data_IF_484810505396
#
_entry.id   IF_484810505396
#
_cell.length_a   1.000
_cell.length_b   1.000
_cell.length_c   1.000
_cell.angle_alpha   90.00
_cell.angle_beta   90.00
_cell.angle_gamma   90.00
#
_symmetry.space_group_name_H-M   'P 1'
#
loop_
_entity.id
_entity.type
_entity.pdbx_description
1 polymer ?
#
# COMPACT_ATOMS: atom_id res chain seq x y z
N UNK A 1 7.60 -6.61 -6.10
CA UNK A 1 7.20 -5.23 -6.33
C UNK A 1 7.48 -4.18 -5.48
N UNK A 2 8.65 -2.81 -6.02
CA UNK A 2 9.14 -2.28 -5.04
C UNK A 2 7.80 -1.15 -4.68
N UNK A 3 8.00 -0.55 -3.48
CA UNK A 3 6.49 0.34 -3.02
C UNK A 3 7.46 0.93 -1.99
N UNK A 4 6.49 1.98 -1.47
CA UNK A 4 6.93 3.45 -0.62
C UNK A 4 5.45 3.20 0.17
N UNK A 5 4.95 2.00 0.45
CA UNK A 5 3.66 1.71 1.67
C UNK A 5 3.41 2.02 3.05
N UNK A 6 5.03 1.56 3.53
CA UNK A 6 5.15 1.53 4.59
C UNK A 6 5.74 3.02 5.46
N UNK A 7 6.27 3.58 4.52
CA UNK A 7 6.89 4.87 4.95
C UNK A 7 5.74 5.73 4.72
N UNK A 8 4.96 5.98 3.78
CA UNK A 8 3.67 6.38 3.80
C UNK A 8 2.32 6.19 4.95
N UNK A 9 2.73 5.09 5.11
CA UNK A 9 2.04 4.75 6.43
C UNK A 9 2.29 5.39 7.40
N UNK A 10 4.07 5.13 8.18
CA UNK A 10 4.74 6.02 9.22
C UNK A 10 4.51 7.72 9.23
N UNK A 11 4.53 7.80 7.73
CA UNK A 11 4.30 9.39 7.91
C UNK A 11 2.83 10.04 8.26
N UNK A 12 1.53 9.02 7.96
CA UNK A 12 0.64 9.41 8.56
C UNK A 12 0.22 8.86 10.54
N UNK A 13 1.44 8.39 10.80
CA UNK A 13 1.40 7.48 11.99
C UNK A 13 0.25 6.59 12.45
N UNK A 14 0.20 5.73 11.27
CA UNK A 14 -0.93 4.86 11.36
C UNK A 14 -0.41 3.00 11.48
N UNK A 15 -0.99 2.22 12.42
CA UNK A 15 -0.38 1.42 12.32
C UNK A 15 -0.87 0.46 10.94
N UNK A 16 0.04 -1.20 11.02
CA UNK A 16 -0.64 -1.93 9.46
C UNK A 16 -1.99 -2.21 10.19
N UNK A 17 -2.67 -2.40 11.08
CA UNK A 17 -3.84 -2.84 11.36
C UNK A 17 -4.94 -1.59 11.36
N UNK A 18 -4.79 -0.58 11.81
CA UNK A 18 -5.16 0.67 11.45
C UNK A 18 -5.58 0.66 9.67
N UNK A 19 -4.43 0.97 8.86
CA UNK A 19 -4.54 1.06 7.65
C UNK A 19 -5.03 -0.36 7.18
N UNK A 20 -5.02 -1.32 7.35
CA UNK A 20 -6.02 -2.77 6.82
C UNK A 20 -7.50 -2.53 7.28
N UNK A 21 -8.09 -1.66 8.25
CA UNK A 21 -9.17 -1.66 8.51
C UNK A 21 -9.87 -0.06 7.62
N UNK A 22 -8.80 0.92 7.88
CA UNK A 22 -9.20 1.86 6.51
C UNK A 22 -9.63 1.37 5.05
N UNK A 23 -9.06 -0.03 4.57
CA UNK A 23 -8.79 -0.30 3.36
C UNK A 23 -9.64 -1.44 2.92
N UNK A 24 -10.20 -1.94 3.96
CA UNK A 24 -11.05 -3.55 3.97
C UNK A 24 -10.39 -4.76 3.92
N UNK A 25 -9.08 -4.73 4.29
CA UNK A 25 -8.26 -5.57 3.67
C UNK A 25 -7.35 -6.41 5.69
N UNK A 26 -6.98 -7.24 5.17
CA UNK A 26 -6.09 -8.04 6.27
C UNK A 26 -5.10 -7.01 6.49
N UNK A 27 -4.28 -7.63 7.76
CA UNK A 27 -3.51 -6.47 7.79
C UNK A 27 -2.51 -7.63 7.44
N UNK A 28 -2.39 -8.85 6.99
CA UNK A 28 -1.40 -9.94 6.34
C UNK A 28 -1.33 -8.67 5.40
N UNK A 29 -2.48 -8.43 4.75
CA UNK A 29 -2.62 -7.84 3.28
C UNK A 29 -1.22 -7.07 3.21
N UNK A 30 -1.38 -5.94 4.18
CA UNK A 30 -0.99 -5.04 4.26
C UNK A 30 0.54 -4.78 4.56
N UNK A 31 1.03 -5.86 5.49
CA UNK A 31 2.44 -6.27 5.95
C UNK A 31 2.78 -7.22 4.18
N UNK A 32 2.33 -7.62 3.80
CA UNK A 32 2.62 -8.29 2.41
C UNK A 32 3.05 -6.96 1.41
N UNK A 33 1.93 -6.33 1.48
CA UNK A 33 2.16 -5.19 0.12
C UNK A 33 3.65 -4.32 1.21
N UNK A 34 3.85 -4.04 1.99
CA UNK A 34 5.25 -3.52 2.50
C UNK A 34 6.02 -4.30 1.99
N UNK A 35 6.11 -5.31 2.40
CA UNK A 35 7.45 -6.02 2.09
C UNK A 35 7.75 -6.19 0.68
N UNK A 36 6.82 -6.24 0.03
CA UNK A 36 7.00 -6.42 -2.14
C UNK A 36 6.23 -8.04 -2.72
N UNK A 37 5.73 -8.52 -1.54
CA UNK A 37 5.59 -9.90 -2.16
C UNK A 37 4.14 -9.88 -2.58
N UNK A 38 3.13 -9.36 -2.42
CA UNK A 38 2.10 -9.34 -3.28
C UNK A 38 2.05 -7.99 -3.78
N UNK A 39 1.27 -8.25 -5.12
CA UNK A 39 1.33 -7.38 -5.93
C UNK A 39 -0.61 -6.84 -5.92
N UNK A 40 -0.82 -5.60 -5.56
CA UNK A 40 -2.60 -5.58 -5.17
C UNK A 40 -2.97 -5.19 -6.60
N UNK A 41 -4.27 -5.77 -6.41
CA UNK A 41 -5.39 -5.72 -7.13
C UNK A 41 -5.59 -4.15 -7.37
N UNK A 42 -6.45 -3.67 -8.73
CA UNK A 42 -6.02 -2.46 -9.57
C UNK A 42 -6.79 -1.88 -8.25
N UNK A 43 -8.09 -2.06 -7.85
CA UNK A 43 -9.04 -1.92 -7.00
C UNK A 43 -8.45 -1.54 -5.81
N UNK A 44 -7.49 -2.27 -5.13
CA UNK A 44 -6.77 -2.12 -3.77
C UNK A 44 -5.57 -1.21 -4.25
N UNK A 45 -5.26 -0.61 -5.26
CA UNK A 45 -4.33 -0.17 -5.77
C UNK A 45 -4.86 1.04 -5.47
N UNK A 46 -6.03 1.60 -5.96
CA UNK A 46 -6.53 2.10 -6.31
C UNK A 46 -7.11 3.32 -5.11
N UNK A 47 -7.60 2.09 -3.98
CA UNK A 47 -7.97 2.42 -3.05
C UNK A 47 -6.92 3.23 -1.86
N UNK A 48 -5.91 2.45 -2.34
CA UNK A 48 -4.37 3.08 -1.99
C UNK A 48 -4.00 4.17 -2.53
N UNK A 49 -4.00 4.46 -3.55
CA UNK A 49 -3.79 5.88 -4.17
C UNK A 49 -4.40 6.85 -3.60
N UNK A 50 -6.21 7.01 -3.59
CA UNK A 50 -7.26 7.63 -3.11
C UNK A 50 -6.74 7.99 -1.26
N UNK A 51 -6.12 7.24 -0.81
CA UNK A 51 -6.10 7.17 0.96
C UNK A 51 -4.86 7.99 1.07
N UNK A 52 -3.61 8.09 0.23
CA UNK A 52 -2.71 8.38 0.45
C UNK A 52 -2.64 10.03 -0.23
N UNK A 53 -3.52 10.12 -1.33
CA UNK A 53 -3.96 11.26 -2.02
C UNK A 53 -2.32 11.78 -3.05
N UNK A 54 -2.32 10.10 -3.55
CA UNK A 54 -0.87 9.96 -4.42
C UNK A 54 -1.24 9.38 -5.46
N UNK A 55 -0.83 9.11 -6.77
CA UNK A 55 -0.90 8.26 -7.77
C UNK A 55 -0.45 6.99 -7.61
N UNK A 56 -0.42 6.27 -8.36
CA UNK A 56 -0.30 4.51 -7.74
C UNK A 56 0.95 4.36 -8.32
N UNK A 57 1.72 4.97 -8.94
CA UNK A 57 3.31 5.14 -9.39
C UNK A 57 4.27 5.76 -8.61
N UNK A 58 3.60 7.01 -7.60
CA UNK A 58 4.18 7.19 -6.03
C UNK A 58 4.33 6.22 -5.78
N UNK A 59 3.40 5.29 -4.91
CA UNK A 59 3.33 4.45 -4.25
C UNK A 59 3.67 3.18 -4.49
N UNK A 60 3.62 2.07 -5.91
CA UNK A 60 3.94 1.32 -6.49
C UNK A 60 5.00 1.24 -7.61
N UNK A 61 6.33 1.10 -7.62
CA UNK A 61 7.07 1.10 -8.39
C UNK A 61 7.19 -0.38 -8.94
N UNK A 62 6.87 -0.04 -10.50
CA UNK A 62 6.94 -0.99 -11.31
C UNK A 62 8.03 -0.94 -11.59
N UNK A 63 8.91 -2.26 -11.82
CA UNK A 63 10.65 -2.36 -12.53
C UNK A 63 10.40 -3.80 -13.27
N UNK A 64 9.98 -2.73 -14.93
CA UNK A 64 10.16 -3.44 -16.19
C UNK A 64 11.28 -4.58 -16.19
N UNK A 65 11.62 -6.22 -15.80
CA UNK A 65 13.19 -6.08 -16.50
C UNK A 65 13.31 -6.02 -17.74
#
# INVERSE_FOLDING_TARGET
MKNNLEELRKLKKISQEELAEILEVSRQTISSLEKGRYNPSILLACKIARFFNKPIEDIFIYEEK
#
